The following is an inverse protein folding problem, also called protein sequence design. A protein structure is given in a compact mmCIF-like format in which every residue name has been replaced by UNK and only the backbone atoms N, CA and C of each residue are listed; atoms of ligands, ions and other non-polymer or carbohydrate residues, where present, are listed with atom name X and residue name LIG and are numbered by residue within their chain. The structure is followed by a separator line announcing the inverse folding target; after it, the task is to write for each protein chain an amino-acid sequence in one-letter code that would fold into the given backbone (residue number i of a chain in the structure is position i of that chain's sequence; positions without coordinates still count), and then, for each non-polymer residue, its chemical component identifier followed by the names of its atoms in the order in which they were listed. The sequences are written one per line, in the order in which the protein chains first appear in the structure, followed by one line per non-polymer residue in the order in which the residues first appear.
data_IF_522529319399
#
_entry.id   IF_522529319399
#
_cell.length_a   1.000
_cell.length_b   1.000
_cell.length_c   1.000
_cell.angle_alpha   90.00
_cell.angle_beta   90.00
_cell.angle_gamma   90.00
#
_symmetry.space_group_name_H-M   'P 1'
#
loop_
_entity.id
_entity.type
_entity.pdbx_description
1 polymer ?
#
# COMPACT_ATOMS: atom_id res chain seq x y z
N UNK A 1 -9.59 -22.90 3.72
CA UNK A 1 -9.48 -22.05 2.86
C UNK A 1 -7.89 -21.21 2.16
N UNK A 2 -8.01 -20.57 1.42
CA UNK A 2 -6.63 -19.44 1.17
C UNK A 2 -6.73 -18.36 2.03
N UNK A 3 -5.38 -17.99 2.34
CA UNK A 3 -5.58 -16.43 3.11
C UNK A 3 -5.98 -15.35 2.20
N UNK A 4 -6.68 -14.47 2.55
CA UNK A 4 -6.65 -13.29 1.91
C UNK A 4 -5.79 -12.69 0.74
N UNK A 5 -4.89 -12.68 1.64
CA UNK A 5 -3.48 -12.24 0.56
C UNK A 5 -2.36 -13.04 0.15
N UNK A 6 -3.01 -14.70 0.33
CA UNK A 6 -2.25 -15.25 -0.76
C UNK A 6 -1.49 -15.14 -1.71
N UNK A 7 -0.14 -15.41 -1.98
CA UNK A 7 0.29 -15.25 -3.44
C UNK A 7 0.67 -13.59 -3.42
N UNK A 8 0.01 -12.63 -2.64
CA UNK A 8 0.08 -11.09 -2.90
C UNK A 8 1.46 -10.35 -2.41
N UNK A 9 1.99 -9.33 -3.00
CA UNK A 9 3.35 -9.16 -2.57
C UNK A 9 2.86 -7.51 -2.55
N UNK A 10 3.47 -7.06 -1.27
CA UNK A 10 3.65 -5.41 -0.93
C UNK A 10 4.58 -4.85 -0.90
N UNK A 11 4.93 -3.87 -1.49
CA UNK A 11 5.69 -2.50 -1.15
C UNK A 11 5.42 -1.41 -0.34
N UNK A 12 6.12 -0.74 0.59
CA UNK A 12 5.37 0.39 0.95
C UNK A 12 6.30 1.48 0.54
N UNK A 13 5.97 2.55 -0.27
CA UNK A 13 6.35 3.69 -1.09
C UNK A 13 5.89 4.85 -0.46
N UNK A 14 6.95 6.02 -0.49
CA UNK A 14 7.13 7.08 0.56
C UNK A 14 7.03 6.63 1.71
N UNK A 15 6.30 7.27 2.85
CA UNK A 15 6.96 8.29 3.93
C UNK A 15 5.75 7.13 4.85
N UNK A 16 5.96 6.34 5.80
CA UNK A 16 5.31 6.01 6.86
C UNK A 16 5.76 6.25 7.92
N UNK A 17 5.07 6.48 8.79
CA UNK A 17 5.84 6.45 10.47
C UNK A 17 6.23 4.77 10.94
N UNK A 18 7.58 4.66 11.61
CA UNK A 18 7.94 3.26 11.37
C UNK A 18 6.66 2.19 12.54
N UNK A 19 6.51 2.75 13.42
CA UNK A 19 5.40 2.11 14.18
C UNK A 19 4.51 1.69 13.47
N UNK A 20 3.34 2.60 12.19
CA UNK A 20 2.44 2.43 11.77
C UNK A 20 2.80 1.30 10.53
N UNK A 21 3.59 1.42 9.78
CA UNK A 21 4.91 0.27 8.86
C UNK A 21 4.79 -1.14 9.55
N UNK A 22 5.30 -0.87 10.82
CA UNK A 22 5.37 -2.69 11.14
C UNK A 22 3.98 -3.09 11.29
N UNK A 23 2.93 -2.19 11.88
CA UNK A 23 1.92 -2.58 12.40
C UNK A 23 1.05 -3.22 10.81
N UNK A 24 0.91 -2.39 9.98
CA UNK A 24 0.73 -2.57 8.40
C UNK A 24 1.23 -4.30 7.68
N UNK A 25 2.53 -4.16 7.93
CA UNK A 25 3.72 -5.06 7.40
C UNK A 25 2.72 -6.19 8.44
N UNK A 26 2.76 -6.20 9.80
CA UNK A 26 2.18 -7.82 10.62
C UNK A 26 0.48 -8.15 9.98
N UNK A 27 -0.10 -7.29 9.54
CA UNK A 27 -1.34 -7.56 9.36
C UNK A 27 -1.40 -7.97 7.57
N UNK A 28 -0.56 -7.78 6.69
CA UNK A 28 -0.45 -8.38 5.80
C UNK A 28 0.33 -9.44 5.85
N UNK A 29 1.12 -10.23 6.62
CA UNK A 29 1.68 -11.45 6.88
C UNK A 29 0.82 -12.00 7.72
N UNK A 30 -0.04 -11.64 8.46
CA UNK A 30 -1.04 -12.60 8.73
C UNK A 30 -1.94 -13.20 7.92
N UNK A 31 -2.57 -12.16 7.12
CA UNK A 31 -3.54 -12.25 6.17
C UNK A 31 -3.14 -12.67 4.57
N UNK A 32 -1.41 -13.50 5.13
CA UNK A 32 -0.87 -14.38 3.92
C UNK A 32 -0.03 -13.80 2.56
N UNK A 33 -0.08 -12.74 3.03
CA UNK A 33 0.52 -11.28 2.03
C UNK A 33 2.39 -11.34 2.22
N UNK A 34 2.96 -11.11 0.96
CA UNK A 34 4.46 -10.84 1.59
C UNK A 34 4.65 -9.20 1.19
N UNK A 35 5.79 -8.91 2.23
CA UNK A 35 5.99 -7.59 2.34
C UNK A 35 7.71 -7.45 1.85
N UNK A 36 7.84 -6.65 0.80
CA UNK A 36 9.34 -6.34 -0.26
C UNK A 36 9.96 -5.66 0.74
N UNK A 37 11.17 -5.76 0.77
CA UNK A 37 12.23 -4.80 1.51
C UNK A 37 12.79 -4.26 0.24
N UNK A 38 12.70 -4.21 -0.77
CA UNK A 38 13.34 -3.85 -2.54
C UNK A 38 11.93 -2.66 -3.02
N UNK A 39 12.38 -2.27 -4.10
CA UNK A 39 11.44 -1.91 -5.08
C UNK A 39 11.28 -2.88 -5.89
N UNK A 40 9.88 -3.35 -6.25
CA UNK A 40 9.15 -4.29 -7.20
C UNK A 40 10.49 -4.07 -8.33
N UNK A 41 10.55 -5.58 -9.04
CA UNK A 41 10.68 -5.54 -10.45
C UNK A 41 9.43 -6.19 -10.96
N UNK A 42 9.70 -5.97 -12.36
CA UNK A 42 8.88 -7.02 -13.81
C UNK A 42 8.39 -8.45 -13.13
N UNK A 43 7.34 -9.16 -12.59
CA UNK A 43 7.58 -10.41 -12.12
C UNK A 43 5.87 -11.26 -12.84
N UNK A 44 6.34 -12.15 -13.90
CA UNK A 44 4.86 -12.66 -14.50
C UNK A 44 4.26 -13.44 -13.44
N UNK A 45 4.72 -13.82 -12.41
CA UNK A 45 3.98 -15.27 -11.77
C UNK A 45 3.10 -14.58 -10.21
N UNK A 46 3.25 -13.18 -9.72
CA UNK A 46 2.89 -12.79 -8.89
C UNK A 46 2.34 -11.38 -8.81
N UNK A 47 1.23 -10.80 -8.14
CA UNK A 47 0.23 -9.79 -7.95
C UNK A 47 1.33 -8.92 -6.94
N UNK A 48 1.80 -7.86 -7.49
CA UNK A 48 2.43 -7.16 -6.45
C UNK A 48 2.34 -5.25 -6.46
N UNK A 49 1.63 -4.80 -5.41
CA UNK A 49 0.86 -3.72 -4.84
C UNK A 49 2.29 -3.16 -3.84
N UNK A 50 1.99 -1.76 -4.72
CA UNK A 50 2.91 -0.52 -4.01
C UNK A 50 1.72 0.51 -3.25
N UNK A 51 1.94 -0.11 -1.96
CA UNK A 51 1.39 0.57 -0.78
C UNK A 51 1.59 2.48 -0.50
N UNK A 52 1.02 3.29 -0.63
CA UNK A 52 0.77 4.43 -0.39
C UNK A 52 0.34 5.01 0.71
N UNK A 53 0.91 6.14 1.70
CA UNK A 53 0.07 6.38 3.04
C UNK A 53 -1.27 7.46 2.84
N UNK A 54 -2.32 7.31 3.19
CA UNK A 54 -3.51 8.27 2.75
C UNK A 54 -3.65 9.27 4.16
N UNK A 55 -2.92 8.59 4.92
CA UNK A 55 -3.39 9.88 6.37
C UNK A 55 -2.57 11.31 5.88
N UNK A 56 -3.12 12.53 5.90
CA UNK A 56 -2.43 13.58 6.45
C UNK A 56 -1.95 13.84 7.50
N UNK A 57 -0.51 14.63 7.34
CA UNK A 57 -0.13 14.77 8.26
C UNK A 57 -0.51 15.95 9.80
N UNK A 58 -0.41 15.25 11.30
CA UNK A 58 -1.29 15.87 12.56
C UNK A 58 -0.84 17.63 12.11
N UNK A 59 0.19 17.95 11.95
CA UNK A 59 0.43 19.44 11.87
C UNK A 59 0.35 20.13 10.67
N UNK A 60 -0.44 19.39 9.49
CA UNK A 60 -0.76 20.08 8.11
C UNK A 60 -1.96 21.55 8.61
N UNK A 61 -1.85 22.37 8.46
CA UNK A 61 -3.04 23.37 8.02
C UNK A 61 -3.89 23.40 7.01
N UNK A 62 -5.18 23.64 7.25
CA UNK A 62 -6.33 23.33 6.51
C UNK A 62 -5.90 23.76 5.06
N UNK A 63 -5.56 24.87 5.17
CA UNK A 63 -4.95 25.54 3.81
C UNK A 63 -4.11 25.88 2.94
N UNK A 64 -2.73 24.57 3.19
CA UNK A 64 -2.45 24.25 2.45
C UNK A 64 -1.88 22.63 2.06
N UNK A 65 -2.48 21.71 2.56
CA UNK A 65 -1.49 20.48 3.19
C UNK A 65 -2.83 19.52 3.05
N UNK A 66 -3.84 18.80 2.45
CA UNK A 66 -4.46 17.61 2.40
C UNK A 66 -4.61 16.97 0.95
N UNK A 67 -4.77 18.04 0.08
CA UNK A 67 -4.56 17.32 -1.48
C UNK A 67 -3.39 16.77 -1.93
N UNK A 68 -2.22 18.10 -1.41
CA UNK A 68 -0.98 18.23 -2.54
C UNK A 68 0.04 16.94 -1.77
N UNK A 69 -0.38 16.83 -0.51
CA UNK A 69 1.08 15.60 0.04
C UNK A 69 0.50 14.16 -0.39
N UNK A 70 -0.68 14.13 0.05
CA UNK A 70 -1.20 12.60 -0.58
C UNK A 70 -1.60 12.27 -1.88
N UNK A 71 -1.66 13.28 -2.92
CA UNK A 71 -1.58 13.18 -4.54
C UNK A 71 0.23 12.91 -4.68
N UNK A 72 0.48 13.74 -4.40
CA UNK A 72 2.80 13.73 -4.21
C UNK A 72 3.00 11.59 -4.32
N UNK A 73 1.74 11.50 -2.84
CA UNK A 73 2.54 9.75 -2.31
C UNK A 73 2.02 8.45 -3.44
N UNK A 74 1.07 9.25 -3.60
CA UNK A 74 -0.09 8.61 -5.00
C UNK A 74 0.53 8.65 -6.33
N UNK A 75 1.07 9.53 -6.91
CA UNK A 75 1.62 9.49 -7.94
C UNK A 75 2.97 9.20 -8.05
N UNK A 76 3.43 9.14 -7.21
CA UNK A 76 4.87 8.15 -7.18
C UNK A 76 4.99 6.64 -6.68
N UNK A 77 3.85 6.58 -6.23
CA UNK A 77 3.18 4.92 -6.23
C UNK A 77 2.91 4.20 -7.39
N UNK A 78 2.18 5.46 -8.29
CA UNK A 78 1.62 4.75 -9.30
C UNK A 78 3.20 4.85 -10.27
N UNK A 79 3.75 5.75 -9.91
CA UNK A 79 4.81 5.63 -11.35
C UNK A 79 5.57 4.34 -10.97
N UNK A 80 5.89 4.00 -9.80
CA UNK A 80 6.60 2.81 -9.57
C UNK A 80 6.21 1.63 -9.62
N UNK A 81 4.82 1.35 -9.54
CA UNK A 81 3.79 0.59 -10.26
C UNK A 81 3.59 0.40 -11.47
N UNK A 82 3.73 1.44 -12.16
CA UNK A 82 3.49 1.25 -13.87
C UNK A 82 4.92 0.80 -14.20
N UNK A 83 5.97 0.93 -13.82
CA UNK A 83 7.74 0.98 -14.23
C UNK A 83 7.87 -0.68 -13.54
N UNK A 84 7.19 -1.40 -12.83
CA UNK A 84 7.54 -2.98 -11.75
C UNK A 84 6.06 -3.69 -12.64
N UNK A 85 5.14 -3.04 -13.51
CA UNK A 85 4.46 -3.60 -13.39
C UNK A 85 3.19 -4.15 -12.20
N UNK A 86 3.15 -3.32 -11.52
CA UNK A 86 2.36 -3.41 -10.03
C UNK A 86 1.11 -2.44 -10.23
N UNK A 87 0.04 -2.87 -8.77
CA UNK A 87 -0.86 -1.86 -9.00
C UNK A 87 -0.48 -0.92 -7.83
N UNK A 88 -0.78 0.48 -8.17
CA UNK A 88 -0.57 1.11 -6.73
C UNK A 88 -1.99 1.59 -5.92
N UNK A 89 -1.98 1.32 -4.70
CA UNK A 89 -3.06 1.60 -3.27
C UNK A 89 -2.86 2.15 -1.94
N UNK A 90 -3.86 2.86 -1.75
CA UNK A 90 -3.64 3.71 -0.73
C UNK A 90 -3.61 2.30 0.33
N UNK A 91 -3.40 2.20 1.77
CA UNK A 91 -2.74 2.03 2.48
C UNK A 91 -4.09 1.20 3.18
N UNK A 92 -5.30 2.17 3.40
CA UNK A 92 -6.70 1.92 3.64
C UNK A 92 -7.41 0.60 3.26
N UNK A 93 -7.04 0.52 2.29
CA UNK A 93 -7.44 -1.00 0.90
C UNK A 93 -6.92 -1.96 1.55
N UNK A 94 -6.06 -2.18 2.22
CA UNK A 94 -5.51 -3.39 3.00
C UNK A 94 -6.26 -3.64 4.67
N UNK A 95 -6.83 -2.35 5.00
CA UNK A 95 -7.73 -2.12 6.39
C UNK A 95 -8.92 -2.73 5.98
N UNK A 96 -9.42 -1.96 4.98
CA UNK A 96 -10.61 -2.26 4.43
C UNK A 96 -11.00 -3.97 3.47
N UNK A 97 -10.26 -4.50 3.12
CA UNK A 97 -10.26 -5.57 2.51
C UNK A 97 -9.79 -6.65 4.36
N UNK A 98 -9.55 -6.57 4.61
CA UNK A 98 -9.06 -6.95 5.84
C UNK A 98 -10.34 -7.22 7.02
N UNK A 99 -10.68 -6.08 7.06
CA UNK A 99 -12.19 -5.75 7.98
C UNK A 99 -13.39 -6.55 7.00
N UNK A 100 -13.04 -6.56 5.90
CA UNK A 100 -14.20 -7.19 5.41
C UNK A 100 -13.92 -8.49 5.13
N UNK A 101 -13.32 -9.06 5.11
CA UNK A 101 -12.46 -10.44 4.93
C UNK A 101 -12.77 -10.67 2.90
N UNK A 102 -12.17 -9.91 2.42
CA UNK A 102 -12.56 -9.94 1.00
C UNK A 102 -12.07 -8.69 0.56
N UNK A 103 -11.67 -9.25 -1.04
CA UNK A 103 -10.71 -7.96 -1.39
C UNK A 103 -11.33 -6.93 -1.78
N UNK A 104 -11.08 -5.62 -1.62
CA UNK A 104 -11.99 -4.72 -2.25
C UNK A 104 -11.92 -3.77 -3.09
N UNK A 105 -12.67 -3.37 -4.09
CA UNK A 105 -12.14 -2.81 -5.75
C UNK A 105 -10.82 -1.20 -5.09
N UNK A 106 -10.09 -2.01 -6.03
CA UNK A 106 -9.29 -0.35 -5.95
C UNK A 106 -9.10 0.18 -7.14
N UNK A 107 -8.90 1.45 -7.35
CA UNK A 107 -8.93 2.09 -8.39
C UNK A 107 -7.53 2.77 -8.66
#
# INVERSE_FOLDING_TARGET
EPKLFNGFRFYFSGDFASSYKGYLQDLIVAAGGAALHRKPVASATQETFVLYNVEVPENCSPSEASSSVVESRRKEAEALARASGAHAVGHSWVLDSIAACSLQPFT
#
